data_IF_033436805672
#
_entry.id   IF_033436805672
#
_cell.length_a   1.000
_cell.length_b   1.000
_cell.length_c   1.000
_cell.angle_alpha   90.00
_cell.angle_beta   90.00
_cell.angle_gamma   90.00
#
_symmetry.space_group_name_H-M   'P 1'
#
loop_
_entity.id
_entity.type
_entity.pdbx_description
1 polymer ?
#
# COMPACT_ATOMS: atom_id res chain seq x y z
N UNK A 1 -21.80 -6.55 1.08
CA UNK A 1 -20.58 -5.98 1.28
C UNK A 1 -20.56 -4.33 1.42
N UNK A 2 -20.50 -3.91 3.03
CA UNK A 2 -20.74 -2.59 3.18
C UNK A 2 -18.80 -1.36 3.00
N UNK A 3 -18.91 -0.44 2.10
CA UNK A 3 -17.81 -0.27 1.98
C UNK A 3 -17.71 1.47 3.48
N UNK A 4 -16.90 0.93 4.05
CA UNK A 4 -16.64 2.26 5.31
C UNK A 4 -15.20 3.01 4.94
N UNK A 5 -15.87 4.15 3.87
CA UNK A 5 -14.93 5.63 4.05
C UNK A 5 -14.10 6.24 5.10
N UNK A 6 -12.44 6.26 4.94
CA UNK A 6 -12.12 7.27 6.32
C UNK A 6 -13.38 8.60 6.17
N UNK A 7 -13.52 8.99 7.25
CA UNK A 7 -14.48 10.38 7.26
C UNK A 7 -13.26 11.38 7.59
N UNK A 8 -13.04 12.21 6.48
CA UNK A 8 -12.52 13.47 6.68
C UNK A 8 -13.22 14.68 6.21
N UNK A 9 -12.75 16.07 7.56
CA UNK A 9 -13.18 17.25 7.44
C UNK A 9 -12.87 17.57 5.88
N UNK A 10 -13.44 18.56 5.75
CA UNK A 10 -13.53 19.23 4.02
C UNK A 10 -12.98 20.21 3.36
N UNK A 11 -11.73 19.49 2.48
CA UNK A 11 -10.73 20.17 1.87
C UNK A 11 -10.11 19.76 0.84
N UNK A 12 -10.90 19.66 -0.25
CA UNK A 12 -10.43 19.52 -1.95
C UNK A 12 -9.79 18.44 -2.85
N UNK A 13 -9.08 18.01 -2.01
CA UNK A 13 -7.96 16.70 -2.51
C UNK A 13 -8.01 15.37 -1.83
N UNK A 14 -8.05 14.39 -2.47
CA UNK A 14 -8.42 12.66 -2.21
C UNK A 14 -7.52 12.58 -1.55
N UNK A 15 -6.84 12.86 -0.40
CA UNK A 15 -5.57 13.01 0.56
C UNK A 15 -5.27 11.55 1.21
N UNK A 16 -6.28 11.09 1.05
CA UNK A 16 -6.31 9.35 1.95
C UNK A 16 -6.80 8.21 1.11
N UNK A 17 -6.36 7.67 0.38
CA UNK A 17 -7.28 6.65 -0.63
C UNK A 17 -7.38 5.56 0.05
N UNK A 18 -8.16 5.32 1.23
CA UNK A 18 -7.89 4.47 2.18
C UNK A 18 -9.49 4.02 2.64
N UNK A 19 -9.97 2.63 2.31
CA UNK A 19 -11.14 2.57 2.71
C UNK A 19 -11.41 0.91 3.01
N UNK A 20 -12.05 0.57 4.13
CA UNK A 20 -12.53 -0.62 5.30
C UNK A 20 -13.75 -1.41 4.25
N UNK A 21 -13.83 -2.47 3.57
CA UNK A 21 -14.38 -3.46 3.30
C UNK A 21 -14.46 -4.75 4.35
N UNK A 22 -15.86 -4.41 4.47
CA UNK A 22 -16.98 -5.32 5.30
C UNK A 22 -17.05 -6.65 4.59
N UNK A 23 -17.07 -8.04 4.86
CA UNK A 23 -17.18 -9.13 4.43
C UNK A 23 -18.97 -8.98 4.88
N UNK A 24 -19.81 -9.75 3.67
CA UNK A 24 -21.12 -10.18 3.99
C UNK A 24 -21.24 -11.47 5.23
N UNK A 25 -19.97 -12.36 5.27
CA UNK A 25 -19.59 -13.44 6.00
C UNK A 25 -17.86 -13.34 6.10
N UNK A 26 -18.33 -14.20 7.69
CA UNK A 26 -16.70 -13.87 8.20
C UNK A 26 -15.20 -15.02 6.93
N UNK A 27 -14.28 -14.62 6.77
CA UNK A 27 -13.60 -15.56 5.69
C UNK A 27 -13.01 -16.39 7.01
N UNK A 28 -12.88 -18.06 6.80
CA UNK A 28 -12.24 -19.26 7.38
C UNK A 28 -11.09 -19.25 7.36
N UNK A 29 -9.91 -19.31 7.65
CA UNK A 29 -8.72 -19.14 8.09
C UNK A 29 -7.92 -20.17 7.70
N UNK A 30 -7.30 -20.42 7.35
CA UNK A 30 -6.16 -21.64 6.76
C UNK A 30 -4.99 -21.53 6.20
N UNK A 31 -4.17 -22.62 6.20
CA UNK A 31 -2.36 -22.29 5.40
C UNK A 31 -2.29 -21.02 4.25
N UNK A 32 -3.31 -20.87 3.23
CA UNK A 32 -3.27 -19.95 2.45
C UNK A 32 -3.84 -18.90 2.91
N UNK A 33 -4.73 -18.45 3.73
CA UNK A 33 -6.01 -17.47 3.56
C UNK A 33 -5.52 -16.90 5.07
N UNK A 34 -5.16 -16.16 5.97
CA UNK A 34 -4.70 -15.46 7.14
C UNK A 34 -4.76 -13.99 6.81
N UNK A 35 -5.41 -13.30 8.10
CA UNK A 35 -4.97 -11.66 7.90
C UNK A 35 -3.74 -11.00 7.90
N UNK A 36 -3.02 -10.14 7.48
CA UNK A 36 -2.06 -9.60 7.83
C UNK A 36 -2.09 -8.38 9.01
N UNK A 37 -0.61 -8.25 9.28
CA UNK A 37 -0.59 -7.38 10.77
C UNK A 37 -1.03 -6.10 10.31
N UNK A 38 -1.32 -5.03 10.92
CA UNK A 38 -1.83 -3.75 10.63
C UNK A 38 -0.08 -3.00 11.30
N UNK A 39 0.89 -2.20 10.64
CA UNK A 39 1.55 -1.46 11.48
C UNK A 39 1.47 -0.57 12.26
N UNK A 40 2.28 -0.60 13.93
CA UNK A 40 2.64 -0.53 15.09
C UNK A 40 3.25 0.77 15.45
N UNK A 41 4.01 0.76 14.19
CA UNK A 41 5.28 1.68 13.89
C UNK A 41 5.89 2.00 12.81
N UNK A 42 5.85 3.42 12.89
CA UNK A 42 6.68 4.15 11.24
C UNK A 42 7.43 2.78 10.55
N UNK A 43 7.65 2.57 9.16
CA UNK A 43 8.05 1.30 8.47
C UNK A 43 9.73 2.38 8.67
N UNK A 44 11.25 1.49 9.25
CA UNK A 44 12.32 1.94 8.99
C UNK A 44 12.52 2.34 8.04
N UNK A 45 13.72 3.68 7.99
CA UNK A 45 14.55 3.74 6.41
C UNK A 45 15.26 2.97 5.66
N UNK A 46 15.15 2.94 4.13
CA UNK A 46 15.40 2.06 3.54
C UNK A 46 15.15 0.55 3.68
N UNK A 47 13.89 0.29 4.01
CA UNK A 47 12.98 -0.59 4.33
C UNK A 47 13.03 -1.80 2.78
N UNK A 48 13.13 -2.87 2.60
CA UNK A 48 12.81 -3.96 1.41
C UNK A 48 11.38 -4.31 1.82
N UNK A 49 10.53 -3.68 1.27
CA UNK A 49 9.17 -3.89 1.23
C UNK A 49 8.59 -4.92 -0.19
N UNK A 50 7.33 -5.96 -0.34
CA UNK A 50 6.82 -6.58 -1.38
C UNK A 50 6.00 -5.76 -2.03
N UNK A 51 5.17 -5.89 -3.04
CA UNK A 51 4.55 -4.94 -3.88
C UNK A 51 4.15 -6.31 -4.74
N UNK A 52 2.38 -6.54 -4.89
CA UNK A 52 1.89 -7.26 -5.77
C UNK A 52 0.96 -6.38 -6.50
N UNK A 53 1.00 -6.98 -7.77
CA UNK A 53 0.72 -6.06 -9.02
C UNK A 53 -0.53 -7.11 -9.75
N UNK A 54 -1.46 -6.38 -9.81
CA UNK A 54 -2.30 -7.23 -10.27
C UNK A 54 -2.39 -7.21 -11.77
N UNK A 55 -2.26 -7.31 -12.95
CA UNK A 55 -2.30 -7.38 -14.19
C UNK A 55 -3.87 -7.37 -14.68
N UNK A 56 -3.39 -6.31 -15.87
CA UNK A 56 -5.09 -6.73 -16.93
C UNK A 56 -5.64 -7.96 -17.02
N UNK A 57 -4.73 -9.10 -17.21
CA UNK A 57 -5.27 -10.08 -16.82
C UNK A 57 -5.46 -11.29 -15.79
N UNK A 58 -5.56 -10.70 -14.53
CA UNK A 58 -5.70 -10.89 -12.68
C UNK A 58 -4.85 -11.56 -12.41
N UNK A 59 -3.57 -11.90 -13.12
CA UNK A 59 -2.61 -12.09 -12.59
C UNK A 59 -1.66 -11.69 -11.79
N UNK A 60 -1.78 -11.69 -10.48
CA UNK A 60 -0.77 -11.17 -9.45
C UNK A 60 0.22 -11.64 -9.37
N UNK A 61 1.74 -10.64 -9.81
CA UNK A 61 2.73 -10.46 -9.06
C UNK A 61 3.40 -10.03 -8.33
N UNK A 62 4.34 -10.33 -7.81
CA UNK A 62 5.29 -10.10 -6.72
C UNK A 62 6.48 -9.13 -7.29
N UNK A 63 6.83 -7.94 -6.75
CA UNK A 63 8.18 -7.27 -7.01
C UNK A 63 8.74 -6.63 -5.30
N UNK A 64 9.99 -6.74 -4.99
CA UNK A 64 10.65 -6.24 -4.37
C UNK A 64 10.50 -4.38 -4.25
N UNK A 65 10.35 -3.97 -3.76
CA UNK A 65 10.29 -2.36 -3.56
C UNK A 65 11.56 -2.00 -2.43
N UNK A 66 11.93 -1.16 -2.80
CA UNK A 66 13.35 -0.35 -1.65
C UNK A 66 12.22 1.49 -1.22
N UNK A 67 11.93 1.03 0.05
CA UNK A 67 11.62 2.43 0.79
C UNK A 67 12.71 3.44 0.58
N UNK A 68 12.00 4.49 0.55
CA UNK A 68 13.02 5.63 -0.22
C UNK A 68 12.56 6.67 0.72
N UNK A 69 13.68 8.17 1.23
CA UNK A 69 13.09 9.58 1.91
C UNK A 69 12.26 9.84 1.22
N UNK A 70 11.35 10.33 2.12
CA UNK A 70 10.15 11.55 1.47
C UNK A 70 11.00 12.80 0.80
N UNK A 71 12.52 13.02 0.89
CA UNK A 71 13.03 14.10 -0.35
C UNK A 71 13.40 13.76 -1.04
N UNK A 72 13.30 12.65 -1.36
CA UNK A 72 13.65 11.47 -2.40
C UNK A 72 12.37 11.84 -3.55
N UNK A 73 11.22 12.02 -3.57
CA UNK A 73 9.95 12.08 -3.70
C UNK A 73 9.44 13.77 -3.79
N UNK A 74 9.93 14.66 -3.23
CA UNK A 74 9.90 15.83 -3.30
C UNK A 74 9.47 16.04 -4.64
N UNK A 75 10.09 15.80 -6.24
CA UNK A 75 9.83 16.84 -6.85
C UNK A 75 8.24 16.04 -7.77
N UNK A 76 7.97 14.91 -6.88
CA UNK A 76 6.32 13.75 -6.93
C UNK A 76 5.37 14.20 -5.79
N UNK A 77 5.72 14.28 -4.69
CA UNK A 77 5.33 14.55 -3.20
C UNK A 77 4.39 15.86 -2.73
N UNK A 78 4.36 17.31 -3.59
CA UNK A 78 4.02 17.42 -3.14
C UNK A 78 2.32 17.82 -3.15
N UNK A 79 2.11 17.92 -1.85
CA UNK A 79 0.74 17.89 -1.33
C UNK A 79 0.26 16.31 -0.85
N UNK A 80 1.17 15.43 -0.56
CA UNK A 80 1.26 13.89 -0.44
C UNK A 80 2.04 13.74 0.85
N UNK A 81 1.90 14.54 1.48
CA UNK A 81 2.43 14.30 3.70
C UNK A 81 2.13 12.90 4.04
N UNK A 82 1.05 12.68 3.80
CA UNK A 82 0.52 11.45 4.42
C UNK A 82 0.76 10.00 3.22
N UNK A 83 1.98 10.47 2.79
CA UNK A 83 1.62 9.04 1.58
C UNK A 83 3.36 8.64 1.80
N UNK A 84 3.88 7.03 1.42
CA UNK A 84 5.25 6.69 1.63
C UNK A 84 5.50 6.59 0.04
N UNK A 85 7.06 7.09 0.23
CA UNK A 85 7.68 6.69 -1.49
C UNK A 85 8.39 5.79 -1.44
N UNK A 86 8.49 4.42 -2.54
CA UNK A 86 9.17 3.54 -2.36
C UNK A 86 9.63 3.75 -4.53
N UNK A 87 10.88 2.66 -4.64
CA UNK A 87 11.07 1.98 -5.80
C UNK A 87 11.27 0.74 -6.08
N UNK A 88 10.73 0.64 -6.87
CA UNK A 88 10.98 -0.78 -7.50
C UNK A 88 12.76 -1.57 -7.77
N UNK A 89 12.74 -2.26 -7.32
CA UNK A 89 14.37 -3.02 -7.38
C UNK A 89 14.04 -3.57 -8.81
N UNK A 90 15.31 -3.06 -9.19
CA UNK A 90 15.23 -3.45 -10.34
C UNK A 90 15.48 -5.28 -10.45
N UNK A 91 15.07 -6.16 -11.24
CA UNK A 91 15.92 -7.42 -10.85
C UNK A 91 17.11 -7.24 -11.54
N UNK A 92 18.33 -7.58 -11.22
CA UNK A 92 19.16 -7.76 -12.33
C UNK A 92 18.95 -8.74 -13.40
N UNK A 93 19.26 -8.39 -14.86
CA UNK A 93 18.52 -9.03 -15.63
C UNK A 93 19.98 -9.76 -15.64
N UNK A 94 20.46 -11.25 -15.28
CA UNK A 94 21.34 -12.13 -15.78
C UNK A 94 21.22 -12.21 -17.51
#
# INVERSE_FOLDING_TARGET
MEIFNQVHNNSGRNQHPVGILKTPQPIMYSDSVKPMCIAEAPLPDEHVCILGVVTKGGLMTLRHVQMLYESDCEPLAEGLSSYLCAKVKEIDAE
#
